data_IF_077611915333
#
_entry.id   IF_077611915333
#
_cell.length_a   1.000
_cell.length_b   1.000
_cell.length_c   1.000
_cell.angle_alpha   90.00
_cell.angle_beta   90.00
_cell.angle_gamma   90.00
#
_symmetry.space_group_name_H-M   'P 1'
#
loop_
_entity.id
_entity.type
_entity.pdbx_description
1 polymer ?
#
# COMPACT_ATOMS: atom_id res chain seq x y z
N UNK A 1 11.25 1.96 17.51
CA UNK A 1 12.96 2.09 16.62
C UNK A 1 12.08 3.30 16.24
N UNK A 2 13.54 4.35 15.93
CA UNK A 2 13.08 5.80 15.21
C UNK A 2 14.32 5.29 13.89
N UNK A 3 13.12 5.21 13.56
CA UNK A 3 12.92 4.82 11.40
C UNK A 3 13.86 6.36 10.92
N UNK A 4 15.63 6.29 11.16
CA UNK A 4 16.06 7.39 10.05
C UNK A 4 16.16 6.87 8.52
N UNK A 5 15.19 5.74 8.23
CA UNK A 5 15.03 5.50 7.35
C UNK A 5 14.26 5.89 5.71
N UNK A 6 14.39 6.72 5.17
CA UNK A 6 13.11 6.41 3.90
C UNK A 6 12.70 5.65 3.10
N UNK A 7 11.48 5.02 3.41
CA UNK A 7 10.68 4.17 2.68
C UNK A 7 10.29 4.71 1.32
N UNK A 8 10.50 3.64 0.35
CA UNK A 8 9.26 3.55 -1.29
C UNK A 8 8.06 2.59 -0.95
N UNK A 9 7.24 3.05 -0.75
CA UNK A 9 5.76 2.38 -1.22
C UNK A 9 4.50 3.47 -1.58
N UNK A 10 3.58 2.38 -2.06
CA UNK A 10 2.27 2.49 -2.81
C UNK A 10 1.19 3.25 -1.86
N UNK A 11 1.05 4.44 -1.92
CA UNK A 11 -0.25 4.44 -1.12
C UNK A 11 -2.09 3.66 -1.51
N UNK A 12 -2.33 3.36 -1.22
CA UNK A 12 -3.47 2.56 -1.30
C UNK A 12 -4.87 2.70 -0.79
N UNK A 13 -4.73 3.04 0.79
CA UNK A 13 -5.92 4.09 0.92
C UNK A 13 -6.18 4.99 1.22
N UNK A 14 -6.84 6.08 1.09
CA UNK A 14 -6.80 7.44 1.22
C UNK A 14 -7.81 8.04 2.54
N UNK A 15 -7.60 9.00 3.26
CA UNK A 15 -8.41 9.67 4.33
C UNK A 15 -10.11 9.64 3.84
N UNK A 16 -10.85 8.74 4.93
CA UNK A 16 -11.94 8.31 4.86
C UNK A 16 -12.48 6.82 3.88
N UNK A 17 -11.69 6.68 3.18
CA UNK A 17 -11.87 5.01 2.68
C UNK A 17 -11.79 4.18 3.35
N UNK A 18 -12.77 2.59 2.98
CA UNK A 18 -13.26 1.76 3.98
C UNK A 18 -11.98 0.77 3.37
N UNK A 19 -11.11 0.53 3.76
CA UNK A 19 -10.39 -0.54 3.17
C UNK A 19 -10.74 -1.84 3.81
N UNK A 20 -10.22 -3.13 2.88
CA UNK A 20 -10.32 -4.61 3.21
C UNK A 20 -9.75 -5.46 2.42
N UNK A 21 -9.27 -6.94 3.01
CA UNK A 21 -8.62 -7.59 2.74
C UNK A 21 -9.53 -8.62 2.11
N UNK A 22 -10.20 -8.97 0.63
CA UNK A 22 -10.58 -10.35 0.62
C UNK A 22 -9.60 -11.31 -0.79
N UNK A 23 -9.53 -12.73 -0.21
CA UNK A 23 -9.44 -13.64 -1.51
C UNK A 23 -7.87 -12.98 -2.08
N UNK A 24 -7.22 -12.47 -1.44
CA UNK A 24 -5.69 -12.12 -1.80
C UNK A 24 -5.75 -10.62 -2.58
N UNK A 25 -6.69 -9.79 -2.51
CA UNK A 25 -6.74 -8.92 -3.14
C UNK A 25 -7.35 -7.26 -2.27
N UNK A 26 -7.59 -6.11 -2.36
CA UNK A 26 -7.73 -4.71 -1.79
C UNK A 26 -9.17 -4.73 -2.61
N UNK A 27 -10.00 -4.32 -1.30
CA UNK A 27 -11.24 -3.48 -1.98
C UNK A 27 -11.15 -2.38 -1.39
N UNK A 28 -11.62 -1.10 -2.03
CA UNK A 28 -11.74 -0.22 -1.26
C UNK A 28 -13.28 0.41 -1.59
N UNK A 29 -14.10 0.84 -0.39
CA UNK A 29 -15.38 1.00 -0.23
C UNK A 29 -16.27 -0.31 -0.84
N UNK A 30 -15.66 -1.48 -0.79
CA UNK A 30 -16.57 -2.77 -1.13
C UNK A 30 -16.28 -2.66 -2.76
N UNK A 31 -15.22 -1.81 -3.48
CA UNK A 31 -14.65 -1.99 -5.03
C UNK A 31 -13.59 -3.09 -4.81
N UNK A 32 -13.72 -3.60 -5.85
CA UNK A 32 -12.32 -4.27 -5.76
C UNK A 32 -10.65 -3.23 -6.33
N UNK A 33 -9.85 -2.75 -5.88
CA UNK A 33 -8.64 -2.41 -6.59
C UNK A 33 -8.10 -3.03 -7.77
N UNK A 34 -7.80 -2.59 -8.75
CA UNK A 34 -7.51 -3.05 -10.09
C UNK A 34 -5.82 -3.14 -10.06
N UNK A 35 -5.41 -4.16 -9.24
CA UNK A 35 -4.26 -4.03 -8.81
C UNK A 35 -2.86 -4.73 -10.05
N UNK A 36 -3.69 -5.45 -10.81
CA UNK A 36 -3.43 -6.11 -11.99
C UNK A 36 -2.85 -4.65 -12.81
N UNK A 37 -2.72 -3.51 -12.76
CA UNK A 37 -2.54 -2.49 -13.28
C UNK A 37 -0.67 -2.21 -13.17
N UNK A 38 -0.78 -2.84 -11.97
CA UNK A 38 0.77 -2.46 -11.50
C UNK A 38 1.52 -3.72 -10.41
N UNK A 39 0.78 -4.71 -10.16
CA UNK A 39 1.27 -5.94 -10.08
C UNK A 39 1.62 -6.90 -10.68
N UNK A 40 2.38 -7.94 -10.98
CA UNK A 40 1.93 -9.36 -11.27
C UNK A 40 1.05 -10.14 -10.67
N UNK A 41 0.55 -10.98 -11.48
CA UNK A 41 -0.20 -12.34 -11.23
C UNK A 41 0.18 -13.08 -10.20
N UNK A 42 1.58 -12.89 -9.99
CA UNK A 42 2.21 -14.00 -8.83
C UNK A 42 1.63 -13.34 -7.20
N UNK A 43 1.52 -12.44 -7.05
CA UNK A 43 1.65 -11.03 -6.04
C UNK A 43 -0.25 -11.44 -5.76
N UNK A 44 -0.11 -11.61 -4.11
CA UNK A 44 -1.19 -11.64 -3.41
C UNK A 44 -1.38 -10.88 -2.37
N UNK A 45 -2.55 -9.99 -2.15
CA UNK A 45 -2.11 -9.03 -0.60
C UNK A 45 -3.16 -9.95 0.02
N UNK A 46 -2.32 -10.47 1.08
CA UNK A 46 -2.90 -11.06 2.14
C UNK A 46 -2.49 -10.40 3.35
N UNK A 47 -3.06 -10.77 4.84
CA UNK A 47 -2.57 -10.33 6.01
C UNK A 47 -1.72 -10.95 6.43
N UNK A 48 -1.02 -12.05 6.48
CA UNK A 48 -0.26 -13.05 7.22
C UNK A 48 1.03 -12.84 6.50
N UNK A 49 1.61 -11.47 6.40
CA UNK A 49 3.09 -11.30 5.74
C UNK A 49 3.70 -10.40 6.76
N UNK A 50 3.00 -10.50 8.18
CA UNK A 50 3.77 -10.10 9.49
C UNK A 50 3.15 -10.46 10.80
N UNK A 51 3.89 -12.10 10.73
CA UNK A 51 3.61 -13.08 11.27
C UNK A 51 4.51 -13.00 12.57
N UNK A 52 4.95 -11.57 13.02
CA UNK A 52 5.78 -12.05 14.15
C UNK A 52 5.35 -10.99 14.73
N UNK A 53 4.50 -9.90 15.71
CA UNK A 53 4.00 -9.73 16.33
C UNK A 53 2.47 -10.35 17.13
N UNK A 54 2.62 -10.16 18.58
CA UNK A 54 1.81 -10.52 19.07
C UNK A 54 0.35 -10.29 19.52
N UNK A 55 0.19 -8.91 18.56
CA UNK A 55 -1.23 -8.10 18.02
C UNK A 55 -1.65 -8.56 16.95
N UNK A 56 -3.00 -8.38 16.94
CA UNK A 56 -3.97 -8.75 15.47
C UNK A 56 -3.36 -7.78 14.47
N UNK A 57 -3.24 -8.35 13.03
CA UNK A 57 -2.92 -7.55 12.36
C UNK A 57 -3.36 -6.42 12.36
N UNK A 58 -3.35 -5.09 11.89
CA UNK A 58 -4.23 -4.07 11.12
C UNK A 58 -5.07 -4.24 10.78
N UNK A 59 -5.28 -4.94 9.76
CA UNK A 59 -6.07 -5.45 8.22
C UNK A 59 -6.66 -6.43 8.55
N UNK A 60 -6.85 -6.58 9.64
CA UNK A 60 -7.57 -8.55 10.04
C UNK A 60 -9.08 -8.02 9.95
N UNK A 61 -9.85 -6.92 9.71
CA UNK A 61 -10.99 -6.70 9.66
C UNK A 61 -10.70 -5.55 9.03
N UNK A 62 -12.51 -5.51 8.13
CA UNK A 62 -12.53 -4.05 7.17
C UNK A 62 -12.04 -2.34 8.04
N UNK A 63 -11.36 -1.73 7.72
CA UNK A 63 -10.61 -0.60 8.34
C UNK A 63 -11.22 0.88 7.50
N UNK A 64 -11.84 2.23 7.95
CA UNK A 64 -11.63 3.45 7.62
C UNK A 64 -10.54 3.87 7.67
N UNK A 65 -9.89 4.26 6.96
CA UNK A 65 -8.62 5.28 7.14
C UNK A 65 -8.69 6.54 7.89
N UNK A 66 -8.24 6.74 8.73
CA UNK A 66 -8.33 8.24 9.82
C UNK A 66 -7.78 9.45 8.80
N UNK A 67 -8.42 10.41 9.10
CA UNK A 67 -8.00 11.92 8.85
C UNK A 67 -6.28 12.04 8.61
N UNK A 68 -6.33 12.47 7.49
CA UNK A 68 -4.47 12.93 7.65
C UNK A 68 -3.82 11.66 7.37
N UNK A 69 -4.15 10.76 7.76
CA UNK A 69 -3.69 9.32 7.01
C UNK A 69 -3.61 8.76 6.26
N UNK A 70 -2.74 7.64 5.66
CA UNK A 70 -2.43 6.84 4.41
C UNK A 70 -2.28 5.64 4.61
N UNK A 71 -2.91 4.25 4.01
CA UNK A 71 -2.69 2.85 4.33
C UNK A 71 -1.61 2.76 2.82
N UNK A 72 -0.44 2.58 3.33
CA UNK A 72 0.85 1.99 2.36
C UNK A 72 1.09 0.45 1.96
N UNK A 73 1.00 0.21 0.66
CA UNK A 73 1.82 -0.80 0.32
C UNK A 73 2.63 -1.32 -0.26
N UNK A 74 3.98 -1.96 0.06
CA UNK A 74 4.92 -2.44 -0.96
C UNK A 74 4.71 -3.33 -2.26
N UNK A 75 4.64 -3.16 -3.89
CA UNK A 75 4.08 -3.97 -4.69
C UNK A 75 4.80 -5.18 -4.67
N UNK A 76 6.11 -5.46 -4.24
CA UNK A 76 6.51 -6.56 -3.51
C UNK A 76 5.21 -7.38 -2.52
N UNK A 77 4.39 -7.61 -2.99
CA UNK A 77 3.29 -7.89 -1.96
C UNK A 77 3.68 -9.06 -0.80
N UNK A 78 4.38 -9.91 -1.30
CA UNK A 78 4.72 -11.24 -0.47
C UNK A 78 5.78 -11.20 0.32
N UNK A 79 6.35 -10.01 0.10
CA UNK A 79 7.80 -9.70 0.97
C UNK A 79 8.10 -8.26 1.57
N UNK A 80 6.95 -7.39 1.30
CA UNK A 80 6.93 -5.62 1.83
C UNK A 80 6.72 -6.49 3.37
N UNK A 81 7.23 -5.21 4.42
CA UNK A 81 7.42 -5.04 5.16
C UNK A 81 6.25 -3.80 5.00
N UNK A 82 5.13 -3.49 5.50
CA UNK A 82 4.77 -2.06 4.80
C UNK A 82 3.03 -2.06 6.13
N UNK A 83 1.79 -1.56 5.61
CA UNK A 83 0.80 -0.96 6.71
C UNK A 83 0.26 -2.42 7.21
N UNK A 84 0.42 -3.65 6.63
CA UNK A 84 -0.18 -4.56 6.99
C UNK A 84 0.18 -5.08 8.36
N UNK A 85 1.52 -4.28 8.34
CA UNK A 85 2.87 -4.40 9.55
C UNK A 85 2.42 -3.32 10.86
N UNK A 86 2.80 -2.34 10.17
CA UNK A 86 2.58 -0.91 11.32
C UNK A 86 1.85 0.09 11.28
N UNK A 87 0.07 -0.37 10.12
CA UNK A 87 -0.76 0.41 10.15
C UNK A 87 -0.81 1.26 9.34
N UNK A 88 -1.29 2.14 9.56
CA UNK A 88 -1.29 4.18 8.56
C UNK A 88 -0.49 4.77 8.90
N UNK A 89 0.04 5.39 7.68
CA UNK A 89 1.31 6.39 7.99
C UNK A 89 0.38 7.75 7.89
N UNK A 90 1.13 8.41 9.13
CA UNK A 90 0.28 10.04 9.16
C UNK A 90 0.58 10.92 7.48
N UNK A 91 0.15 11.65 7.13
CA UNK A 91 0.61 13.08 6.10
C UNK A 91 1.93 13.15 6.47
N UNK A 92 2.34 13.53 7.98
CA UNK A 92 3.69 14.69 7.97
C UNK A 92 4.74 13.62 7.57
N UNK A 93 4.68 12.49 7.82
CA UNK A 93 5.72 11.49 7.94
C UNK A 93 6.17 11.30 6.03
N UNK A 94 5.09 11.63 5.03
CA UNK A 94 5.62 11.83 3.73
C UNK A 94 5.96 12.76 3.52
N UNK A 95 7.28 12.65 3.17
CA UNK A 95 8.73 13.53 2.56
C UNK A 95 7.93 13.50 1.33
N UNK A 96 7.27 12.96 0.02
CA UNK A 96 7.14 12.85 -1.30
C UNK A 96 6.68 11.77 -2.31
N UNK A 97 7.11 12.65 -3.30
CA UNK A 97 6.01 11.67 -4.31
C UNK A 97 7.24 10.91 -5.40
N UNK A 98 7.16 9.80 -5.67
CA UNK A 98 7.99 9.14 -6.56
C UNK A 98 7.46 10.23 -8.04
N UNK A 99 8.34 10.55 -9.17
CA UNK A 99 7.66 11.25 -10.28
C UNK A 99 8.07 10.68 -11.53
N UNK A 100 9.42 10.09 -11.66
CA UNK A 100 10.03 9.55 -12.58
C UNK A 100 10.54 7.88 -12.56
N UNK A 101 10.80 7.97 -13.44
CA UNK A 101 11.21 6.36 -13.30
C UNK A 101 12.44 6.10 -14.12
N UNK A 102 13.80 5.49 -13.50
CA UNK A 102 14.48 5.57 -14.59
C UNK A 102 15.45 4.47 -15.13
N UNK A 103 14.81 3.61 -14.55
CA UNK A 103 14.63 1.89 -14.97
C UNK A 103 13.43 1.20 -15.15
N UNK A 104 13.87 0.20 -16.00
CA UNK A 104 14.36 -0.52 -16.88
C UNK A 104 14.88 0.43 -17.96
N UNK A 105 16.04 0.76 -18.59
CA UNK A 105 15.98 1.81 -19.94
C UNK A 105 15.03 1.77 -20.72
N UNK A 106 14.53 0.78 -21.14
CA UNK A 106 13.12 1.12 -22.23
C UNK A 106 11.84 1.14 -21.32
N UNK A 107 12.20 1.46 -20.34
CA UNK A 107 10.50 1.80 -19.28
C UNK A 107 11.12 3.18 -18.69
N UNK A 108 12.02 4.05 -19.05
CA UNK A 108 12.10 5.53 -18.62
C UNK A 108 11.07 6.33 -18.81
N UNK A 109 10.71 6.92 -18.07
CA UNK A 109 9.25 7.89 -18.28
C UNK A 109 8.59 8.60 -16.98
N UNK A 110 8.03 9.30 -16.92
CA UNK A 110 7.15 9.80 -15.82
C UNK A 110 6.39 8.52 -15.40
N UNK A 111 6.09 9.02 -13.87
CA UNK A 111 5.48 7.88 -13.39
C UNK A 111 4.11 8.40 -13.13
N UNK A 112 2.72 7.91 -14.04
CA UNK A 112 1.11 8.85 -14.43
C UNK A 112 0.98 9.58 -13.01
N UNK A 113 0.30 10.71 -13.17
CA UNK A 113 -0.39 11.52 -12.24
C UNK A 113 -1.76 10.91 -12.01
N UNK A 114 -2.34 10.16 -12.70
CA UNK A 114 -3.76 9.37 -12.43
C UNK A 114 -3.92 8.38 -11.49
N UNK A 115 -4.29 8.62 -9.72
CA UNK A 115 -3.99 7.66 -9.62
C UNK A 115 -5.29 6.72 -10.17
N UNK A 116 -4.96 5.26 -10.53
CA UNK A 116 -5.91 3.96 -11.03
C UNK A 116 -7.26 3.60 -9.33
N UNK A 117 -7.54 4.71 -8.99
CA UNK A 117 -8.70 4.55 -8.10
C UNK A 117 -10.02 4.48 -9.07
N UNK A 118 -11.34 3.57 -8.90
CA UNK A 118 -12.03 3.84 -9.30
C UNK A 118 -13.12 4.95 -8.67
#
# INVERSE_FOLDING_TARGET
>A
EQYQDAFIKRVIGLPGEKIELKSGKVYINNKPLLENKYLSPAQRTVIDVCTSAPQQPFLSQPVTIPSNSYLVLGDNRNSSYDSRCWGVVPRENIIGRAIIRFWPLNGIGGIDKTPLYP
#
